data_IF_444294925073
#
_entry.id   IF_444294925073
#
_cell.length_a   1.000
_cell.length_b   1.000
_cell.length_c   1.000
_cell.angle_alpha   90.00
_cell.angle_beta   90.00
_cell.angle_gamma   90.00
#
_symmetry.space_group_name_H-M   'P 1'
#
loop_
_entity.id
_entity.type
_entity.pdbx_description
1 polymer ?
#
# COMPACT_ATOMS: atom_id res chain seq x y z
N UNK A 1 -7.21 -7.45 40.90
CA UNK A 1 -6.15 -8.19 41.03
C UNK A 1 -5.92 -8.85 39.67
N UNK A 2 -5.09 -7.75 38.60
CA UNK A 2 -4.69 -8.62 37.54
C UNK A 2 -3.52 -9.15 37.67
N UNK A 3 -3.17 -10.55 37.79
CA UNK A 3 -1.89 -10.89 37.60
C UNK A 3 -1.50 -10.62 35.84
N UNK A 4 -0.36 -9.56 35.95
CA UNK A 4 0.95 -9.25 34.95
C UNK A 4 1.69 -10.51 34.33
N UNK A 5 1.69 -11.20 33.52
CA UNK A 5 3.07 -11.89 33.23
C UNK A 5 4.17 -10.69 33.56
N UNK A 6 5.38 -11.51 33.58
CA UNK A 6 6.65 -10.79 33.62
C UNK A 6 7.11 -10.31 32.67
N UNK A 7 6.60 -10.30 31.34
CA UNK A 7 7.49 -9.12 30.29
C UNK A 7 5.77 -8.30 29.99
N UNK A 8 5.45 -8.05 30.20
CA UNK A 8 4.03 -7.34 29.81
C UNK A 8 4.19 -6.04 30.75
N UNK A 9 4.44 -4.74 29.81
CA UNK A 9 3.82 -3.83 30.56
C UNK A 9 2.66 -3.43 29.96
N UNK A 10 1.04 -2.80 31.16
CA UNK A 10 0.45 -2.52 30.75
C UNK A 10 -0.11 -0.65 31.35
N UNK A 11 -0.67 0.13 30.64
CA UNK A 11 -1.16 0.85 31.41
C UNK A 11 -2.99 0.79 31.77
N UNK A 12 -3.13 1.35 33.43
CA UNK A 12 -4.38 1.40 33.83
C UNK A 12 -4.83 3.10 34.48
N UNK A 13 -6.04 3.15 34.93
CA UNK A 13 -6.37 3.84 35.77
C UNK A 13 -6.93 3.57 36.94
N UNK A 14 -6.37 4.22 38.08
CA UNK A 14 -6.83 3.93 39.58
C UNK A 14 -8.20 4.85 40.18
N UNK A 15 -9.00 3.95 40.58
CA UNK A 15 -9.69 4.76 41.05
C UNK A 15 -9.56 6.04 42.71
N UNK A 16 -8.87 6.82 42.54
CA UNK A 16 -9.11 7.62 43.77
C UNK A 16 -7.87 8.89 43.21
N UNK A 17 -7.20 8.69 42.12
CA UNK A 17 -6.26 9.57 42.43
C UNK A 17 -5.57 10.59 40.94
N UNK A 18 -6.02 11.89 40.67
CA UNK A 18 -6.20 12.50 39.75
C UNK A 18 -4.58 12.68 39.01
N UNK A 19 -4.09 12.14 38.57
CA UNK A 19 -2.64 11.92 37.94
C UNK A 19 -2.41 10.52 36.91
N UNK A 20 -2.03 10.87 35.65
CA UNK A 20 -1.04 10.25 35.19
C UNK A 20 -0.74 8.79 34.81
N UNK A 21 -0.10 8.64 33.84
CA UNK A 21 -0.16 7.25 33.24
C UNK A 21 1.15 6.64 34.09
N UNK A 22 1.38 5.61 34.35
CA UNK A 22 2.73 5.39 35.05
C UNK A 22 3.28 4.17 34.43
N UNK A 23 4.52 3.46 34.55
CA UNK A 23 5.53 3.04 34.12
C UNK A 23 5.79 1.42 35.01
N UNK A 24 5.14 0.75 34.46
CA UNK A 24 5.28 -0.82 35.31
C UNK A 24 6.38 -1.41 34.56
N UNK A 25 8.07 -1.41 35.38
CA UNK A 25 8.90 -2.35 35.21
C UNK A 25 9.03 -3.23 36.27
N UNK A 26 9.08 -4.73 35.78
CA UNK A 26 9.33 -6.13 37.12
C UNK A 26 8.43 -6.49 37.97
N UNK A 27 6.64 -5.58 37.97
CA UNK A 27 5.60 -5.87 38.16
C UNK A 27 5.84 -4.45 39.65
N UNK A 28 6.16 -3.83 39.28
CA UNK A 28 6.41 -2.23 40.51
C UNK A 28 6.36 -0.92 39.71
N UNK A 29 5.60 -0.06 40.29
CA UNK A 29 5.73 1.32 39.82
C UNK A 29 6.97 2.23 39.77
N UNK A 30 7.19 2.34 39.14
CA UNK A 30 8.30 3.12 38.67
C UNK A 30 8.38 4.61 39.39
N UNK A 31 8.31 5.39 40.51
CA UNK A 31 8.21 6.72 41.09
C UNK A 31 9.18 7.53 40.43
N UNK A 32 9.78 7.34 39.86
CA UNK A 32 11.27 8.35 39.18
C UNK A 32 10.29 8.93 37.94
N UNK A 33 9.57 10.78 38.03
CA UNK A 33 9.27 11.35 37.30
C UNK A 33 7.26 11.16 36.50
N UNK A 34 6.55 10.96 37.52
CA UNK A 34 5.36 11.57 36.68
C UNK A 34 4.98 12.93 36.68
N UNK A 35 4.74 13.43 35.89
CA UNK A 35 4.65 14.86 36.18
C UNK A 35 2.75 14.46 35.59
N UNK A 36 1.83 15.56 36.30
CA UNK A 36 0.45 15.21 35.70
C UNK A 36 0.13 15.88 34.59
N UNK A 37 -1.16 15.21 34.43
CA UNK A 37 -1.42 15.54 32.91
C UNK A 37 -2.13 16.71 33.23
N UNK A 38 -1.63 17.87 32.76
CA UNK A 38 -2.72 19.39 32.75
C UNK A 38 -4.05 19.28 32.39
N UNK A 39 -5.37 20.31 32.25
CA UNK A 39 -6.33 19.76 32.13
C UNK A 39 -6.27 20.43 30.56
N UNK A 40 -6.45 19.98 29.50
CA UNK A 40 -6.51 20.45 28.37
C UNK A 40 -5.48 19.49 27.21
N UNK A 41 -5.03 18.39 28.35
CA UNK A 41 -3.66 17.42 27.29
C UNK A 41 -4.11 16.63 27.52
N UNK A 42 -4.22 15.54 26.41
CA UNK A 42 -4.32 14.06 25.93
C UNK A 42 -3.06 12.84 26.06
N UNK A 43 -3.03 12.01 26.22
CA UNK A 43 -2.37 11.28 25.99
C UNK A 43 -2.81 10.20 24.52
N UNK A 44 -2.13 10.51 23.46
CA UNK A 44 -2.34 9.84 22.13
C UNK A 44 -1.65 8.61 22.41
N UNK A 45 -2.25 7.26 21.55
CA UNK A 45 -1.56 6.16 21.79
C UNK A 45 -1.95 6.37 20.24
N UNK A 46 -1.09 6.02 19.48
CA UNK A 46 -1.16 5.60 18.11
C UNK A 46 -0.43 4.29 17.73
N UNK A 47 -1.38 3.25 17.56
CA UNK A 47 -0.93 2.19 16.83
C UNK A 47 -0.22 2.46 15.58
N UNK A 48 1.12 2.32 15.29
CA UNK A 48 1.63 1.65 14.06
C UNK A 48 0.48 1.31 13.22
N UNK A 49 0.38 1.58 11.77
CA UNK A 49 -1.03 1.04 11.08
C UNK A 49 -0.39 -0.41 11.14
N UNK A 50 -1.02 -1.17 11.31
CA UNK A 50 -0.77 -2.87 11.22
C UNK A 50 0.20 -2.83 10.26
N UNK A 51 1.08 -3.24 10.51
CA UNK A 51 1.73 -4.05 9.73
C UNK A 51 2.31 -5.62 9.41
N UNK A 52 1.21 -5.62 9.09
CA UNK A 52 0.68 -7.26 8.83
C UNK A 52 1.67 -8.00 7.72
N UNK A 53 3.38 -7.10 7.79
CA UNK A 53 3.97 -7.93 7.43
C UNK A 53 4.74 -9.09 8.75
N UNK A 54 4.12 -9.85 8.90
CA UNK A 54 4.62 -11.33 9.12
C UNK A 54 5.39 -11.71 7.78
N UNK A 55 6.80 -11.98 7.92
CA UNK A 55 7.27 -12.80 7.28
C UNK A 55 7.17 -14.06 7.87
N UNK A 56 6.13 -14.57 7.48
CA UNK A 56 5.79 -16.21 7.18
C UNK A 56 7.05 -16.23 6.67
N UNK A 57 6.66 -17.94 6.09
CA UNK A 57 7.01 -18.66 5.10
C UNK A 57 6.55 -17.94 3.67
N UNK A 58 7.03 -17.75 2.86
CA UNK A 58 6.48 -16.79 1.93
C UNK A 58 5.30 -17.94 1.15
N UNK A 59 4.55 -18.16 1.89
CA UNK A 59 3.35 -18.74 0.85
C UNK A 59 3.04 -18.24 -0.39
N UNK A 60 2.92 -19.17 -1.54
CA UNK A 60 2.75 -18.41 -2.39
C UNK A 60 1.53 -17.86 -2.76
N UNK A 61 1.52 -16.81 -2.81
CA UNK A 61 0.06 -15.99 -3.08
C UNK A 61 -0.48 -16.91 -4.10
N UNK A 62 -1.43 -17.26 -3.58
CA UNK A 62 -2.10 -18.57 -4.72
C UNK A 62 -2.30 -17.61 -6.26
N UNK A 63 -2.20 -18.63 -6.63
CA UNK A 63 -3.42 -18.39 -8.54
C UNK A 63 -4.28 -17.21 -8.43
N UNK A 64 -4.18 -16.33 -8.87
CA UNK A 64 -5.45 -15.39 -8.81
C UNK A 64 -6.60 -15.78 -9.29
N UNK A 65 -7.63 -15.32 -8.64
CA UNK A 65 -8.59 -16.64 -8.59
C UNK A 65 -9.72 -15.24 -10.19
N UNK A 66 -9.69 -14.38 -9.80
CA UNK A 66 -9.54 -13.03 -11.46
C UNK A 66 -8.83 -12.97 -12.36
N UNK A 67 -8.79 -12.03 -13.13
CA UNK A 67 -8.20 -11.17 -13.92
C UNK A 67 -8.80 -9.92 -13.20
N UNK A 68 -7.64 -8.78 -13.50
CA UNK A 68 -7.70 -7.81 -12.52
C UNK A 68 -6.47 -6.44 -13.03
N UNK A 69 -6.65 -5.28 -13.11
CA UNK A 69 -6.12 -3.96 -13.62
C UNK A 69 -6.22 -2.91 -12.42
N UNK A 70 -4.99 -2.96 -11.63
CA UNK A 70 -4.85 -2.36 -10.42
C UNK A 70 -4.87 -0.86 -10.73
N UNK A 71 -5.24 0.22 -10.11
CA UNK A 71 -4.63 1.74 -10.33
C UNK A 71 -2.98 1.85 -10.40
N UNK A 72 -2.53 2.86 -11.41
CA UNK A 72 -1.34 3.11 -11.24
C UNK A 72 -0.96 3.94 -10.12
N UNK A 73 0.31 3.19 -9.26
CA UNK A 73 0.93 4.20 -7.68
C UNK A 73 2.20 4.26 -7.84
N UNK A 74 2.36 5.28 -7.08
CA UNK A 74 1.79 6.47 -7.36
C UNK A 74 1.20 7.48 -8.48
N UNK A 75 0.05 8.07 -8.07
CA UNK A 75 -1.03 8.41 -8.93
C UNK A 75 -1.12 10.11 -8.21
N UNK A 76 -1.06 11.44 -8.37
CA UNK A 76 -0.16 11.28 -9.90
C UNK A 76 0.95 11.18 -10.19
N UNK A 77 1.86 10.68 -11.14
CA UNK A 77 2.96 10.68 -11.75
C UNK A 77 3.88 11.22 -11.44
N UNK A 78 5.43 11.32 -10.73
CA UNK A 78 6.02 12.68 -10.75
C UNK A 78 7.35 11.81 -11.25
N UNK A 79 7.58 10.60 -11.41
CA UNK A 79 8.73 10.04 -11.94
C UNK A 79 8.05 8.64 -12.28
N UNK A 80 7.92 7.70 -11.86
CA UNK A 80 7.53 6.32 -12.20
C UNK A 80 6.36 5.90 -11.46
N UNK A 81 5.85 5.25 -11.53
CA UNK A 81 4.22 4.18 -11.66
C UNK A 81 4.78 3.05 -11.80
N UNK A 82 4.11 2.36 -10.83
CA UNK A 82 3.55 1.12 -11.06
C UNK A 82 2.35 0.39 -11.38
N UNK A 83 1.98 -0.30 -12.05
CA UNK A 83 1.03 -0.83 -12.32
C UNK A 83 0.73 -2.45 -12.40
N UNK A 84 0.19 -2.75 -11.31
CA UNK A 84 -0.27 -4.23 -11.12
C UNK A 84 -1.72 -4.96 -11.58
N UNK A 85 -1.43 -5.82 -12.20
CA UNK A 85 -2.60 -6.87 -12.54
C UNK A 85 -2.47 -8.07 -12.12
N UNK A 86 -3.69 -8.81 -12.51
CA UNK A 86 -3.73 -10.55 -11.81
C UNK A 86 -4.27 -11.20 -13.03
N UNK A 87 -3.38 -12.68 -13.49
CA UNK A 87 -4.01 -13.63 -14.48
C UNK A 87 -4.61 -14.68 -13.82
N UNK A 88 -5.90 -15.12 -13.85
CA UNK A 88 -6.31 -16.36 -13.03
C UNK A 88 -5.93 -17.71 -13.89
N UNK A 89 -4.94 -17.41 -15.33
CA UNK A 89 -4.22 -18.79 -16.07
C UNK A 89 -2.89 -17.89 -17.05
N UNK A 90 -2.42 -18.49 -17.09
CA UNK A 90 -1.86 -18.14 -18.53
C UNK A 90 -2.49 -17.50 -19.92
N UNK A 91 -2.25 -16.33 -19.87
CA UNK A 91 -3.26 -15.79 -20.66
C UNK A 91 -2.14 -14.71 -21.88
N UNK A 92 -2.91 -14.40 -23.28
CA UNK A 92 -2.07 -13.26 -23.80
C UNK A 92 -2.26 -12.22 -23.36
N UNK A 93 -1.12 -11.16 -23.18
CA UNK A 93 -1.82 -9.80 -22.19
C UNK A 93 -0.68 -8.80 -22.93
N UNK A 94 -1.74 -7.64 -23.59
CA UNK A 94 -1.41 -6.67 -23.83
C UNK A 94 -1.75 -5.27 -23.27
N UNK A 95 -0.59 -4.69 -22.44
CA UNK A 95 -0.70 -3.77 -21.48
C UNK A 95 -0.18 -2.19 -22.09
N UNK A 96 -1.02 -1.19 -22.55
CA UNK A 96 -0.52 0.09 -23.05
C UNK A 96 -1.18 0.85 -22.65
N UNK A 97 -0.60 2.20 -22.93
CA UNK A 97 -0.61 3.32 -22.21
C UNK A 97 -1.32 4.27 -23.25
N UNK A 98 -2.35 4.83 -22.99
CA UNK A 98 -3.04 5.90 -24.48
C UNK A 98 -3.26 7.23 -23.67
N UNK A 99 -3.11 8.03 -24.25
CA UNK A 99 -3.48 9.59 -24.45
C UNK A 99 -5.12 9.99 -24.37
N UNK A 100 -5.45 10.89 -24.05
CA UNK A 100 -7.20 11.33 -24.00
C UNK A 100 -7.31 11.42 -25.68
N UNK A 101 -6.66 11.52 -26.46
CA UNK A 101 -7.13 11.53 -28.08
C UNK A 101 -7.33 9.95 -28.53
N UNK A 102 -6.82 8.75 -27.56
CA UNK A 102 -7.14 7.85 -28.09
C UNK A 102 -5.40 7.01 -28.68
N UNK A 103 -4.82 7.96 -28.70
CA UNK A 103 -3.32 7.70 -29.31
C UNK A 103 -2.75 6.54 -28.09
N UNK A 104 -2.02 5.58 -29.09
CA UNK A 104 -1.20 5.16 -28.23
C UNK A 104 0.42 5.80 -27.80
N UNK A 105 0.74 5.51 -26.17
CA UNK A 105 1.96 6.59 -26.42
C UNK A 105 2.85 5.28 -26.25
N UNK A 106 2.63 3.88 -25.64
CA UNK A 106 3.63 3.16 -25.03
C UNK A 106 3.03 1.78 -25.06
N UNK A 107 3.68 1.05 -25.45
CA UNK A 107 3.32 -0.67 -25.07
C UNK A 107 4.22 -0.84 -23.89
N UNK A 108 3.58 -0.93 -22.63
CA UNK A 108 4.32 -1.77 -21.02
C UNK A 108 4.75 -3.05 -21.26
N UNK A 109 3.89 -3.84 -22.09
CA UNK A 109 3.83 -5.63 -21.58
C UNK A 109 2.71 -6.09 -22.78
N UNK A 110 3.55 -6.55 -23.80
CA UNK A 110 2.86 -7.74 -24.52
C UNK A 110 3.98 -9.21 -24.74
N UNK A 111 2.73 -10.01 -24.36
CA UNK A 111 3.16 -11.34 -24.83
C UNK A 111 2.45 -12.46 -24.41
N UNK A 112 2.59 -13.94 -23.85
CA UNK A 112 2.02 -14.65 -23.28
C UNK A 112 2.67 -14.49 -21.71
N UNK A 113 1.73 -14.50 -20.56
CA UNK A 113 2.09 -14.40 -19.12
C UNK A 113 1.37 -15.39 -18.51
N UNK A 114 2.37 -15.85 -17.87
CA UNK A 114 1.59 -17.09 -16.66
C UNK A 114 0.79 -16.70 -16.02
N UNK A 115 -0.23 -17.17 -15.42
CA UNK A 115 -1.04 -17.33 -14.26
C UNK A 115 -0.01 -16.36 -12.76
N UNK A 116 -0.93 -16.08 -12.32
CA UNK A 116 -0.14 -15.16 -11.51
C UNK A 116 -0.58 -13.66 -11.41
N UNK A 117 0.14 -12.75 -9.84
CA UNK A 117 0.10 -11.21 -9.75
C UNK A 117 1.39 -11.01 -10.73
N UNK A 118 1.09 -10.05 -11.42
CA UNK A 118 2.57 -9.25 -12.31
C UNK A 118 2.54 -7.71 -12.10
N UNK A 119 3.48 -7.27 -11.97
CA UNK A 119 3.42 -5.41 -12.15
C UNK A 119 4.17 -5.50 -13.34
N UNK A 120 4.37 -4.24 -13.67
CA UNK A 120 5.02 -3.24 -14.43
C UNK A 120 5.11 -1.42 -13.94
N UNK A 121 6.38 -0.76 -14.76
CA UNK A 121 6.77 0.23 -14.45
C UNK A 121 7.17 1.10 -15.74
N UNK A 122 6.11 2.50 -15.44
CA UNK A 122 6.17 2.72 -16.50
C UNK A 122 6.81 4.87 -15.88
N UNK A 123 7.81 4.92 -16.65
CA UNK A 123 8.59 6.19 -16.45
C UNK A 123 7.92 7.68 -17.10
N UNK A 124 6.59 7.30 -17.45
CA UNK A 124 5.95 8.88 -18.40
C UNK A 124 7.06 9.32 -19.65
N UNK A 125 7.82 7.81 -20.15
CA UNK A 125 8.14 7.78 -21.30
C UNK A 125 7.06 7.63 -22.59
N UNK A 126 7.08 8.12 -23.94
CA UNK A 126 6.64 7.12 -24.93
C UNK A 126 7.54 6.38 -25.41
N UNK A 127 7.03 5.39 -26.36
CA UNK A 127 7.90 4.60 -27.58
C UNK A 127 9.12 5.05 -27.80
N UNK A 128 9.58 6.02 -28.15
CA UNK A 128 10.63 6.89 -28.77
C UNK A 128 11.42 7.28 -27.09
N UNK A 129 11.20 6.94 -26.19
CA UNK A 129 12.01 7.08 -24.71
C UNK A 129 11.81 8.36 -24.40
N UNK A 130 10.71 9.31 -24.64
CA UNK A 130 10.79 10.64 -24.94
C UNK A 130 9.44 11.15 -23.78
N UNK A 131 10.19 11.83 -22.73
CA UNK A 131 8.86 12.14 -21.61
C UNK A 131 7.53 12.99 -22.01
N UNK A 132 6.33 12.20 -21.50
CA UNK A 132 5.20 12.59 -22.38
C UNK A 132 4.06 13.93 -21.23
N UNK A 133 3.34 14.75 -22.14
CA UNK A 133 3.23 15.56 -21.97
C UNK A 133 2.22 15.55 -20.07
N UNK A 134 2.24 16.95 -19.21
CA UNK A 134 0.74 16.83 -17.76
C UNK A 134 0.21 16.47 -18.77
N UNK A 135 -0.88 15.53 -18.03
CA UNK A 135 -2.44 15.55 -18.66
C UNK A 135 -2.60 13.78 -17.84
N UNK A 136 -3.97 13.98 -18.33
CA UNK A 136 -4.26 12.42 -17.95
C UNK A 136 -4.24 11.54 -19.09
N UNK A 137 -3.93 10.44 -18.65
CA UNK A 137 -3.65 8.77 -19.68
C UNK A 137 -4.47 8.12 -19.34
N UNK A 138 -4.63 6.81 -20.08
CA UNK A 138 -5.49 5.51 -19.78
C UNK A 138 -4.90 4.57 -19.98
N UNK A 139 -4.41 4.05 -18.78
CA UNK A 139 -3.99 2.77 -19.02
C UNK A 139 -5.19 1.08 -19.71
N UNK A 140 -4.31 0.21 -20.45
CA UNK A 140 -5.33 -0.13 -21.06
C UNK A 140 -4.76 -1.97 -21.15
N UNK A 141 -5.61 -2.56 -20.30
CA UNK A 141 -5.28 -4.30 -20.04
C UNK A 141 -5.87 -5.16 -21.51
N UNK A 142 -5.69 -5.53 -22.49
CA UNK A 142 -6.21 -6.27 -22.87
C UNK A 142 -5.98 -8.05 -22.91
N UNK A 143 -6.46 -9.08 -23.01
CA UNK A 143 -6.30 -10.34 -22.75
C UNK A 143 -7.53 -10.98 -23.81
N UNK A 144 -7.84 -12.34 -24.22
CA UNK A 144 -8.45 -12.86 -24.48
C UNK A 144 -10.63 -12.87 -23.79
N UNK A 145 -9.97 -12.59 -22.68
CA UNK A 145 -11.55 -12.95 -22.06
C UNK A 145 -11.36 -11.59 -20.92
N UNK A 146 -10.60 -10.99 -20.97
CA UNK A 146 -10.93 -9.23 -19.97
C UNK A 146 -10.27 -8.28 -20.86
N UNK A 147 -11.13 -7.28 -20.45
CA UNK A 147 -10.71 -6.14 -20.63
C UNK A 147 -10.82 -4.71 -19.96
N UNK A 148 -9.75 -4.43 -19.70
CA UNK A 148 -9.91 -3.14 -18.49
C UNK A 148 -9.10 -1.75 -18.82
N UNK A 149 -9.50 -0.56 -18.53
CA UNK A 149 -8.64 0.30 -19.11
C UNK A 149 -8.99 1.32 -16.78
N UNK A 150 -7.81 1.48 -16.69
CA UNK A 150 -7.56 2.72 -15.63
C UNK A 150 -6.70 4.07 -15.87
N UNK A 151 -7.47 5.30 -15.51
CA UNK A 151 -7.01 6.85 -15.71
C UNK A 151 -5.98 6.89 -14.66
N UNK A 152 -4.77 7.37 -15.29
CA UNK A 152 -4.00 7.97 -14.01
C UNK A 152 -3.70 9.54 -15.02
N UNK A 153 -3.10 10.65 -14.15
CA UNK A 153 -2.51 11.89 -14.57
C UNK A 153 -1.00 11.50 -14.04
N UNK A 154 -0.38 12.22 -15.13
CA UNK A 154 0.96 12.79 -14.97
C UNK A 154 1.08 14.40 -14.75
N UNK A 155 1.79 14.70 -14.01
CA UNK A 155 2.96 15.77 -13.62
C UNK A 155 3.94 16.36 -14.16
N UNK A 156 4.41 17.61 -14.35
CA UNK A 156 5.57 18.20 -14.98
C UNK A 156 5.67 19.09 -14.33
#
# INVERSE_FOLDING_TARGET
NMLADRASSSVGFQQNSSVGCQLLQDGAYVSTAISPLKSGRAVRITRTPDVTGVAGPSTPLGVPVAFSLGAAYPNPLRGTTTIKFSLPKESQVRLEVYNIAGQRVKTLTQGKLGAGYHQVSWTGKNESGQKVAAGVYLVRMATPEFNATRKMTVLR
#
